data_IF_192313745479
#
_entry.id   IF_192313745479
#
_cell.length_a   1.000
_cell.length_b   1.000
_cell.length_c   1.000
_cell.angle_alpha   90.00
_cell.angle_beta   90.00
_cell.angle_gamma   90.00
#
_symmetry.space_group_name_H-M   'P 1'
#
loop_
_entity.id
_entity.type
_entity.pdbx_description
1 polymer ?
#
# COMPACT_ATOMS: atom_id res chain seq x y z
N UNK A 1 1.57 15.40 -5.90
CA UNK A 1 0.66 15.82 -6.08
C UNK A 1 -0.60 14.92 -7.13
N UNK A 2 -1.34 14.21 -6.48
CA UNK A 2 -2.08 12.59 -7.13
C UNK A 2 -2.99 13.34 -7.74
N UNK A 3 -3.06 12.34 -9.56
CA UNK A 3 -4.04 13.47 -10.25
C UNK A 3 -5.05 12.16 -10.97
N UNK A 4 -6.23 13.27 -9.81
CA UNK A 4 -7.61 12.34 -10.28
C UNK A 4 -7.91 12.61 -11.83
N UNK A 5 -8.13 11.17 -12.31
CA UNK A 5 -8.14 11.32 -14.04
C UNK A 5 -9.29 10.09 -14.47
N UNK A 6 -10.12 10.91 -15.05
CA UNK A 6 -11.73 9.97 -15.77
C UNK A 6 -10.91 8.22 -16.40
N UNK A 7 -11.79 7.65 -15.87
CA UNK A 7 -11.76 6.17 -16.23
C UNK A 7 -12.04 6.17 -17.96
N UNK A 8 -11.12 5.74 -18.65
CA UNK A 8 -11.60 4.98 -20.01
C UNK A 8 -11.61 3.55 -20.08
N UNK A 9 -12.63 3.26 -20.70
CA UNK A 9 -12.82 1.89 -21.31
C UNK A 9 -13.07 1.55 -23.17
N UNK A 10 -12.99 0.42 -23.60
CA UNK A 10 -12.95 0.27 -25.27
C UNK A 10 -14.39 0.97 -25.66
N UNK A 11 -14.24 1.84 -26.65
CA UNK A 11 -15.72 2.71 -26.96
C UNK A 11 -15.62 1.93 -28.17
N UNK A 12 -17.20 2.34 -29.21
CA UNK A 12 -17.23 1.89 -30.56
C UNK A 12 -16.01 1.93 -31.36
N UNK A 13 -15.64 1.62 -32.58
CA UNK A 13 -15.01 1.53 -33.31
C UNK A 13 -15.43 2.55 -34.36
N UNK A 14 -14.03 3.56 -34.29
CA UNK A 14 -14.61 4.42 -35.02
C UNK A 14 -14.93 4.03 -37.03
N UNK A 15 -15.04 5.27 -37.76
CA UNK A 15 -15.30 4.88 -39.13
C UNK A 15 -14.17 4.54 -39.83
N UNK A 16 -12.98 4.56 -39.46
CA UNK A 16 -11.65 3.92 -39.83
C UNK A 16 -11.51 2.48 -39.28
N UNK A 17 -12.28 2.21 -38.63
CA UNK A 17 -11.63 0.34 -38.02
C UNK A 17 -10.74 0.87 -36.56
N UNK A 18 -10.55 1.93 -36.34
CA UNK A 18 -9.49 2.14 -35.35
C UNK A 18 -10.64 2.04 -33.75
N UNK A 19 -10.29 1.69 -32.68
CA UNK A 19 -10.81 1.34 -31.59
C UNK A 19 -11.02 2.80 -30.87
N UNK A 20 -11.77 3.35 -30.35
CA UNK A 20 -12.34 4.63 -29.44
C UNK A 20 -12.29 4.19 -28.16
N UNK A 21 -11.54 4.84 -27.41
CA UNK A 21 -11.60 5.36 -25.90
C UNK A 21 -12.96 6.04 -25.48
N UNK A 22 -14.19 5.64 -24.48
CA UNK A 22 -15.00 7.03 -24.06
C UNK A 22 -14.68 6.83 -22.49
N UNK A 23 -14.77 8.13 -22.28
CA UNK A 23 -14.95 8.34 -20.64
C UNK A 23 -16.25 7.72 -20.11
N UNK A 24 -15.88 7.08 -19.03
CA UNK A 24 -16.80 6.16 -17.94
C UNK A 24 -17.69 7.06 -16.93
N UNK A 25 -17.00 8.20 -16.68
CA UNK A 25 -17.59 9.34 -15.40
C UNK A 25 -17.20 9.06 -13.86
N UNK A 26 -16.34 7.88 -14.29
CA UNK A 26 -15.85 7.06 -12.85
C UNK A 26 -14.56 8.16 -12.59
N UNK A 27 -14.16 8.51 -11.90
CA UNK A 27 -12.49 9.28 -11.30
C UNK A 27 -12.12 7.88 -10.80
N UNK A 28 -10.51 8.04 -11.28
CA UNK A 28 -9.36 7.03 -10.72
C UNK A 28 -8.48 8.04 -10.46
N UNK A 29 -8.19 7.16 -9.25
CA UNK A 29 -6.64 7.85 -8.82
C UNK A 29 -5.61 7.35 -9.28
N UNK A 30 -4.89 7.85 -10.40
CA UNK A 30 -3.94 7.31 -11.17
C UNK A 30 -2.88 7.02 -10.25
N UNK A 31 -2.03 5.61 -10.48
CA UNK A 31 -0.88 5.97 -9.84
C UNK A 31 -1.33 4.95 -8.48
N UNK A 32 -2.38 5.17 -7.53
CA UNK A 32 -2.37 4.51 -6.25
C UNK A 32 -3.09 3.08 -6.44
N UNK A 33 -3.60 2.73 -7.64
CA UNK A 33 -4.18 1.06 -8.04
C UNK A 33 -2.69 0.44 -8.18
N UNK A 34 -2.14 0.36 -8.18
CA UNK A 34 -0.69 -0.17 -8.65
C UNK A 34 0.37 0.27 -7.62
N UNK A 35 0.38 0.83 -6.43
CA UNK A 35 1.45 1.36 -5.50
C UNK A 35 1.67 0.06 -4.76
N UNK A 36 0.80 -0.97 -4.39
CA UNK A 36 1.02 -2.10 -3.36
C UNK A 36 1.87 -2.86 -4.02
N UNK A 37 2.22 -2.96 -6.28
CA UNK A 37 2.77 -4.02 -6.26
C UNK A 37 4.27 -3.78 -5.99
N UNK A 38 4.73 -2.73 -5.96
CA UNK A 38 6.38 -2.00 -5.78
C UNK A 38 6.96 -1.40 -4.06
N UNK A 39 6.08 -2.03 -3.21
CA UNK A 39 6.48 -2.30 -2.33
C UNK A 39 6.19 -3.54 -1.41
N UNK A 40 7.12 -3.50 -0.65
CA UNK A 40 7.19 -4.64 0.66
C UNK A 40 5.91 -4.68 1.49
N UNK A 41 5.69 -3.83 2.22
CA UNK A 41 4.72 -3.84 2.74
C UNK A 41 3.47 -2.81 2.59
N UNK A 42 2.38 -2.56 2.95
CA UNK A 42 1.39 -1.44 2.54
C UNK A 42 0.41 -1.78 3.44
N UNK A 43 0.03 -0.60 4.13
CA UNK A 43 -1.17 -0.75 5.15
C UNK A 43 -2.14 0.77 4.96
N UNK A 44 -3.73 0.15 5.04
CA UNK A 44 -4.60 0.89 5.11
C UNK A 44 -4.17 1.70 6.28
N UNK A 45 -4.79 3.19 6.63
CA UNK A 45 -5.39 3.61 7.62
C UNK A 45 -6.71 3.92 7.88
N UNK A 46 -7.13 3.68 8.94
CA UNK A 46 -8.76 4.43 8.97
C UNK A 46 -8.91 5.13 10.67
N UNK A 47 -9.06 5.90 10.51
CA UNK A 47 -9.86 6.80 11.80
C UNK A 47 -10.74 6.32 12.16
N UNK A 48 -10.95 5.71 13.34
CA UNK A 48 -12.38 5.45 14.10
C UNK A 48 -12.41 5.62 15.99
N UNK A 49 -13.32 6.28 16.43
CA UNK A 49 -13.24 6.53 17.66
C UNK A 49 -12.06 7.38 18.57
N UNK A 50 -11.63 8.36 17.66
CA UNK A 50 -10.12 8.81 17.77
C UNK A 50 -8.99 8.12 17.74
N UNK A 51 -8.99 6.76 17.54
CA UNK A 51 -7.48 5.75 16.78
C UNK A 51 -7.66 5.73 16.08
N UNK A 52 -6.32 5.09 15.46
CA UNK A 52 -5.80 4.55 14.11
C UNK A 52 -5.77 3.30 13.83
N UNK A 53 -6.63 2.67 13.24
CA UNK A 53 -6.12 1.30 12.94
C UNK A 53 -5.94 1.05 11.38
N UNK A 54 -4.59 0.28 11.44
CA UNK A 54 -3.71 -0.28 10.40
C UNK A 54 -4.06 -1.57 9.64
N UNK A 55 -5.02 -1.95 8.62
CA UNK A 55 -5.09 -3.07 8.12
C UNK A 55 -3.59 -3.27 7.30
N UNK A 56 -3.09 -4.53 7.46
CA UNK A 56 -2.21 -4.90 6.61
C UNK A 56 -3.04 -5.02 4.77
N UNK A 57 -2.66 -4.46 4.23
CA UNK A 57 -3.51 -4.83 2.96
C UNK A 57 -1.93 -5.77 1.66
N UNK A 58 -0.74 -5.47 2.50
CA UNK A 58 0.11 -6.49 1.49
C UNK A 58 0.91 -6.67 2.51
N UNK A 59 1.83 -7.90 2.61
CA UNK A 59 2.81 -8.26 3.53
C UNK A 59 4.05 -9.30 2.46
N UNK A 60 4.98 -8.90 1.74
CA UNK A 60 5.90 -9.31 0.64
C UNK A 60 6.79 -10.47 2.06
N UNK A 61 6.77 -10.33 3.03
CA UNK A 61 7.55 -11.05 3.96
C UNK A 61 7.10 -11.98 4.45
N UNK A 62 5.70 -12.42 4.65
CA UNK A 62 4.34 -13.24 4.77
C UNK A 62 3.04 -13.04 4.31
N UNK A 63 2.53 -13.54 3.26
CA UNK A 63 1.27 -13.55 2.70
C UNK A 63 0.13 -13.80 3.97
N UNK A 64 0.68 -14.73 4.58
CA UNK A 64 -0.10 -15.14 6.34
C UNK A 64 -0.78 -13.76 6.92
N UNK A 65 0.23 -12.66 6.74
CA UNK A 65 0.00 -11.61 7.70
C UNK A 65 -1.36 -10.72 7.09
N UNK A 66 -1.42 -10.87 6.10
CA UNK A 66 -2.46 -9.92 5.46
C UNK A 66 -3.69 -9.61 5.42
N UNK A 67 -4.28 -8.31 5.77
CA UNK A 67 -5.92 -8.61 6.65
C UNK A 67 -5.38 -8.06 8.12
N UNK A 68 -4.16 -8.60 8.98
CA UNK A 68 -4.18 -8.04 10.07
C UNK A 68 -4.29 -6.89 10.72
N UNK A 69 -4.71 -6.69 11.58
CA UNK A 69 -5.42 -4.99 12.04
C UNK A 69 -4.46 -4.64 13.01
N UNK A 70 -3.72 -3.76 13.27
CA UNK A 70 -3.03 -2.99 14.55
C UNK A 70 -4.22 -1.97 15.29
N UNK A 71 -3.98 -1.85 16.32
CA UNK A 71 -4.43 -0.40 16.97
C UNK A 71 -3.44 0.63 17.03
N UNK A 72 -3.53 1.75 16.47
CA UNK A 72 -2.44 2.63 16.23
C UNK A 72 -1.07 2.29 15.55
N UNK A 73 -0.97 1.85 14.84
CA UNK A 73 -0.04 0.86 14.40
C UNK A 73 1.33 2.14 13.92
N UNK A 74 2.48 1.80 14.85
CA UNK A 74 3.91 2.61 14.73
C UNK A 74 4.74 1.57 13.84
N UNK A 75 5.63 2.05 13.44
CA UNK A 75 6.98 1.42 12.50
C UNK A 75 7.26 -0.19 13.38
N UNK A 76 7.72 0.34 14.58
CA UNK A 76 8.17 -0.89 15.35
C UNK A 76 7.11 -1.78 15.56
N UNK A 77 6.03 -1.58 15.69
CA UNK A 77 4.65 -2.63 15.53
C UNK A 77 4.58 -3.63 14.68
N UNK A 78 4.79 -2.93 13.55
CA UNK A 78 5.03 -3.65 12.21
C UNK A 78 6.26 -4.76 11.95
N UNK A 79 7.61 -3.91 12.37
CA UNK A 79 8.33 -4.50 12.38
C UNK A 79 8.65 -5.72 13.58
N UNK A 80 8.19 -5.39 14.00
CA UNK A 80 7.57 -6.54 15.21
C UNK A 80 6.76 -7.28 14.64
N UNK A 81 5.78 -7.41 14.36
CA UNK A 81 4.90 -8.40 13.50
C UNK A 81 5.62 -9.05 12.72
N UNK A 82 6.26 -8.38 11.13
CA UNK A 82 7.30 -9.14 10.60
C UNK A 82 8.25 -10.31 11.19
N UNK A 83 8.64 -9.72 12.54
CA UNK A 83 9.85 -10.80 13.28
C UNK A 83 9.22 -11.59 13.82
N UNK A 84 7.59 -11.72 14.31
CA UNK A 84 7.13 -12.57 14.80
C UNK A 84 6.81 -13.63 14.07
N UNK A 85 6.21 -12.78 12.89
CA UNK A 85 5.69 -14.25 11.47
C UNK A 85 6.55 -14.81 10.53
N UNK A 86 7.48 -14.12 11.08
CA UNK A 86 8.94 -15.35 10.20
C UNK A 86 9.44 -15.77 11.01
N UNK A 87 8.89 -16.08 12.37
CA UNK A 87 10.03 -16.70 13.38
C UNK A 87 11.76 -15.93 13.48
N UNK A 88 11.41 -14.81 13.80
CA UNK A 88 12.81 -13.97 14.09
C UNK A 88 14.01 -14.07 12.97
N UNK A 89 13.29 -14.75 11.82
CA UNK A 89 14.36 -15.26 10.49
C UNK A 89 14.48 -13.59 9.82
N UNK A 90 13.34 -12.81 9.83
CA UNK A 90 13.79 -11.46 9.08
C UNK A 90 13.15 -10.69 10.10
N UNK A 91 14.67 -9.59 10.21
CA UNK A 91 14.64 -8.50 11.11
C UNK A 91 14.60 -7.23 10.23
N UNK A 92 13.32 -6.47 10.11
CA UNK A 92 13.39 -5.13 9.46
C UNK A 92 13.95 -4.28 10.19
N UNK A 93 14.86 -3.23 10.02
CA UNK A 93 15.53 -2.10 10.57
C UNK A 93 14.46 -1.30 11.29
N UNK A 94 14.66 -1.10 12.76
CA UNK A 94 13.87 0.20 13.17
C UNK A 94 14.56 1.60 13.01
N UNK A 95 13.04 2.47 13.68
CA UNK A 95 14.31 3.71 13.54
C UNK A 95 15.07 3.66 14.78
N UNK A 96 16.30 4.15 14.67
CA UNK A 96 17.00 4.80 15.12
C UNK A 96 16.59 5.91 16.18
N UNK A 97 16.30 5.74 17.11
CA UNK A 97 15.68 6.90 18.09
C UNK A 97 17.14 7.57 18.60
N UNK A 98 18.04 6.60 18.70
CA UNK A 98 19.44 7.67 19.33
C UNK A 98 20.35 7.26 17.75
N UNK A 99 20.28 9.02 17.05
CA UNK A 99 20.77 9.81 16.23
C UNK A 99 22.70 9.45 16.29
N UNK A 100 22.67 8.28 16.33
CA UNK A 100 24.67 7.50 16.40
C UNK A 100 24.73 7.27 14.80
N UNK A 101 25.25 7.97 14.23
CA UNK A 101 25.24 7.79 12.49
C UNK A 101 26.20 6.57 12.97
N UNK A 102 25.82 5.39 12.29
CA UNK A 102 27.28 4.18 11.68
C UNK A 102 27.95 4.70 10.99
N UNK A 103 29.41 5.08 11.72
CA UNK A 103 30.31 5.31 10.79
C UNK A 103 30.99 3.81 10.55
N UNK A 104 31.65 3.99 8.71
CA UNK A 104 31.95 2.95 8.40
C UNK A 104 32.76 1.74 8.83
#
# INVERSE_FOLDING_TARGET
THHLTDERVPGPVDERGRETQVLTGNKILEGLAQTHRFVDIAILTTKENKEIKGRLEKCGYSLAMEGTVLANPTWDSVANLVSMGTGDRIKIDRRNHSGQADTP
#
